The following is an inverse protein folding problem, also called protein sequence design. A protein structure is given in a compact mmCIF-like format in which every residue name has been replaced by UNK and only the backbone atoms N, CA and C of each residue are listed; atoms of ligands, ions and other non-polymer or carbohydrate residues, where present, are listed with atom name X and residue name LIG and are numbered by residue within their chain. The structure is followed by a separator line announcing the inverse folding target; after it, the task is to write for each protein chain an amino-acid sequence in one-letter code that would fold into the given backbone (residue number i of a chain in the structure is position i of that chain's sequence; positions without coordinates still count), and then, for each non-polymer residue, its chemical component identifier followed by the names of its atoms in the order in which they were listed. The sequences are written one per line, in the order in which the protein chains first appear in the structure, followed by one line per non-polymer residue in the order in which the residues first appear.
data_IF_815889862886
#
_entry.id   IF_815889862886
#
_cell.length_a   1.000
_cell.length_b   1.000
_cell.length_c   1.000
_cell.angle_alpha   90.00
_cell.angle_beta   90.00
_cell.angle_gamma   90.00
#
_symmetry.space_group_name_H-M   'P 1'
#
loop_
_entity.id
_entity.type
_entity.pdbx_description
1 polymer ?
#
# COMPACT_ATOMS: atom_id res chain seq x y z
N UNK A 1 2.89 5.11 -25.65
CA UNK A 1 4.86 5.51 -25.55
C UNK A 1 4.84 6.15 -23.93
N UNK A 2 3.91 6.69 -23.46
CA UNK A 2 4.08 8.24 -22.37
C UNK A 2 3.80 6.96 -21.24
N UNK A 3 2.61 5.96 -21.17
CA UNK A 3 2.42 5.00 -20.00
C UNK A 3 3.62 4.52 -19.51
N UNK A 4 4.48 3.72 -20.40
CA UNK A 4 5.75 2.67 -20.54
C UNK A 4 6.60 3.60 -19.25
N UNK A 5 7.09 5.07 -20.07
CA UNK A 5 7.65 5.70 -19.20
C UNK A 5 7.28 6.18 -17.55
N UNK A 6 6.10 6.65 -17.53
CA UNK A 6 5.40 6.49 -15.87
C UNK A 6 5.70 5.32 -15.11
N UNK A 7 5.38 4.02 -15.76
CA UNK A 7 5.87 2.76 -14.77
C UNK A 7 7.20 2.83 -14.96
N UNK A 8 7.93 3.07 -15.23
CA UNK A 8 9.56 2.84 -15.46
C UNK A 8 9.71 3.81 -14.29
N UNK A 9 9.81 5.05 -14.12
CA UNK A 9 9.61 6.08 -13.10
C UNK A 9 9.55 5.99 -12.03
N UNK A 10 8.40 5.40 -11.66
CA UNK A 10 7.36 4.75 -10.46
C UNK A 10 8.39 3.65 -10.05
N UNK A 11 8.66 2.91 -10.53
CA UNK A 11 9.43 1.57 -10.12
C UNK A 11 10.59 1.75 -9.69
N UNK A 12 11.20 2.65 -10.34
CA UNK A 12 12.60 3.50 -10.25
C UNK A 12 12.65 4.35 -8.64
N UNK A 13 11.60 5.19 -8.41
CA UNK A 13 11.11 5.63 -7.12
C UNK A 13 11.18 4.64 -6.40
N UNK A 14 10.07 3.82 -6.31
CA UNK A 14 10.11 2.68 -5.38
C UNK A 14 11.22 1.92 -5.10
N UNK A 15 12.43 2.15 -5.80
CA UNK A 15 13.26 0.92 -5.77
C UNK A 15 12.95 -0.81 -6.18
N UNK A 16 11.77 -1.14 -6.36
CA UNK A 16 10.84 -2.48 -7.11
C UNK A 16 10.20 -2.42 -8.34
N UNK A 17 11.17 -3.36 -8.68
CA UNK A 17 10.95 -3.57 -10.58
C UNK A 17 9.95 -4.74 -10.01
N UNK A 18 8.26 -4.99 -10.60
CA UNK A 18 7.51 -5.64 -10.83
C UNK A 18 8.05 -7.02 -12.04
N UNK A 19 7.84 -8.12 -11.40
CA UNK A 19 7.92 -9.40 -12.84
C UNK A 19 6.50 -9.39 -13.54
N UNK A 20 5.66 -8.91 -13.20
CA UNK A 20 4.58 -8.58 -14.11
C UNK A 20 4.05 -6.94 -13.94
N UNK A 21 4.36 -6.38 -14.97
CA UNK A 21 3.85 -5.19 -15.21
C UNK A 21 2.58 -4.52 -15.35
N UNK A 22 1.29 -5.43 -15.38
CA UNK A 22 0.51 -6.17 -15.66
C UNK A 22 -0.61 -5.36 -13.99
N UNK A 23 0.20 -6.03 -13.10
CA UNK A 23 0.00 -6.14 -11.31
C UNK A 23 0.50 -4.59 -11.21
N UNK A 24 1.20 -3.75 -11.43
CA UNK A 24 1.41 -2.57 -10.99
C UNK A 24 0.53 -1.58 -11.58
N UNK A 25 -0.03 -2.15 -13.13
CA UNK A 25 -1.42 -1.13 -13.55
C UNK A 25 -2.42 -1.50 -12.77
N UNK A 26 -2.77 -2.85 -12.43
CA UNK A 26 -4.10 -2.80 -11.89
C UNK A 26 -3.87 -2.38 -10.22
N UNK A 27 -2.91 -2.12 -9.79
CA UNK A 27 -2.61 -1.78 -8.21
C UNK A 27 -2.83 -0.56 -8.51
N UNK A 28 -2.80 0.10 -9.63
CA UNK A 28 -2.81 2.22 -9.47
C UNK A 28 -4.21 1.93 -10.45
N UNK A 29 -4.87 1.41 -10.56
CA UNK A 29 -6.80 0.90 -10.91
C UNK A 29 -7.57 1.42 -10.26
N UNK A 30 -8.18 2.60 -9.65
CA UNK A 30 -9.43 2.65 -8.63
C UNK A 30 -10.46 2.52 -9.51
N UNK A 31 -11.68 2.08 -8.73
CA UNK A 31 -13.03 1.79 -9.25
C UNK A 31 -13.81 2.61 -9.66
N UNK A 32 -13.28 4.33 -9.75
CA UNK A 32 -13.84 5.30 -10.19
C UNK A 32 -13.31 5.57 -11.31
N UNK A 33 -12.44 5.12 -12.01
CA UNK A 33 -11.48 4.90 -13.72
C UNK A 33 -12.40 4.49 -14.32
N UNK A 34 -13.84 3.81 -14.23
CA UNK A 34 -14.63 3.51 -15.15
C UNK A 34 -15.96 4.27 -15.32
N UNK A 35 -16.46 4.22 -16.57
CA UNK A 35 -17.86 4.86 -16.59
C UNK A 35 -19.01 4.32 -15.72
N UNK A 36 -18.85 4.21 -14.64
CA UNK A 36 -19.94 2.90 -14.09
C UNK A 36 -19.74 1.87 -14.54
N UNK A 37 -18.84 0.93 -15.37
CA UNK A 37 -18.89 -0.21 -15.77
C UNK A 37 -17.81 -0.94 -15.32
N UNK A 38 -18.00 -2.56 -14.95
CA UNK A 38 -17.36 -2.77 -13.93
C UNK A 38 -16.00 -3.39 -14.78
N UNK A 39 -15.01 -2.73 -14.05
CA UNK A 39 -13.37 -3.31 -14.51
C UNK A 39 -12.73 -3.74 -13.24
N UNK A 40 -11.93 -4.18 -13.63
CA UNK A 40 -10.87 -4.77 -12.33
C UNK A 40 -10.00 -3.45 -12.01
N UNK A 41 -10.09 -3.50 -11.08
CA UNK A 41 -9.40 -2.83 -9.96
C UNK A 41 -9.05 -2.80 -8.89
N UNK A 42 -8.42 -2.27 -8.52
CA UNK A 42 -7.06 -2.57 -7.17
C UNK A 42 -7.84 -2.82 -5.94
N UNK A 43 -9.25 -2.87 -5.85
CA UNK A 43 -9.96 -3.48 -4.01
C UNK A 43 -9.35 -4.52 -3.35
N UNK A 44 -9.54 -5.31 -4.14
CA UNK A 44 -8.68 -6.93 -3.76
C UNK A 44 -7.40 -6.96 -3.29
N UNK A 45 -6.63 -6.02 -4.23
CA UNK A 45 -4.75 -5.51 -4.01
C UNK A 45 -4.69 -4.83 -2.25
N UNK A 46 -5.82 -3.59 -2.16
CA UNK A 46 -6.16 -3.11 -1.33
C UNK A 46 -6.16 -4.33 -0.07
N UNK A 47 -7.36 -4.66 -0.32
CA UNK A 47 -7.48 -5.15 0.92
C UNK A 47 -6.53 -6.31 1.20
N UNK A 48 -5.62 -7.13 0.40
CA UNK A 48 -4.48 -8.13 0.98
C UNK A 48 -3.46 -6.69 1.44
N UNK A 49 -3.39 -5.81 0.64
CA UNK A 49 -2.20 -5.20 0.93
C UNK A 49 -2.04 -4.21 2.75
N UNK A 50 -3.59 -4.01 3.16
CA UNK A 50 -3.79 -3.30 4.05
C UNK A 50 -3.08 -4.62 5.70
N UNK A 51 -3.89 -5.50 5.26
CA UNK A 51 -3.13 -6.96 6.37
C UNK A 51 -1.89 -7.04 6.15
N UNK A 52 -1.45 -6.98 5.07
CA UNK A 52 0.04 -6.87 5.26
C UNK A 52 1.30 -5.57 5.28
N UNK A 53 0.46 -4.98 5.53
CA UNK A 53 1.16 -3.49 6.08
C UNK A 53 0.97 -3.49 7.41
N UNK A 54 -0.20 -4.11 7.91
CA UNK A 54 -0.42 -3.95 9.46
C UNK A 54 0.34 -5.10 9.99
N UNK A 55 0.16 -6.33 9.22
CA UNK A 55 1.87 -7.38 10.05
C UNK A 55 2.64 -6.84 9.75
N UNK A 56 3.60 -6.26 8.70
CA UNK A 56 4.54 -5.82 9.25
C UNK A 56 5.09 -4.41 10.33
N UNK A 57 4.12 -3.73 10.42
CA UNK A 57 4.00 -2.74 11.29
C UNK A 57 3.47 -3.16 13.04
N UNK A 58 3.05 -3.75 12.99
CA UNK A 58 2.58 -4.70 14.14
C UNK A 58 3.95 -5.17 14.68
N UNK A 59 5.02 -5.82 14.31
CA UNK A 59 6.14 -6.44 13.69
C UNK A 59 6.86 -6.03 14.50
N UNK A 60 7.33 -4.67 13.47
CA UNK A 60 8.35 -3.55 14.32
C UNK A 60 8.12 -3.04 15.46
N UNK A 61 6.80 -2.70 15.92
CA UNK A 61 6.12 -2.39 16.75
C UNK A 61 6.60 -2.90 18.47
N UNK A 62 6.34 -4.37 18.21
CA UNK A 62 6.71 -5.56 18.78
C UNK A 62 8.49 -5.50 19.55
N UNK A 63 9.01 -5.47 18.22
CA UNK A 63 10.32 -5.76 18.48
C UNK A 63 11.09 -4.13 19.50
N UNK A 64 10.06 -2.98 18.60
CA UNK A 64 10.98 -1.67 19.23
C UNK A 64 11.26 -1.26 20.12
N UNK A 65 9.44 -1.98 20.83
CA UNK A 65 9.93 -1.48 22.34
C UNK A 65 8.98 -3.13 23.63
N UNK A 66 10.30 -3.82 24.56
CA UNK A 66 9.67 -4.42 24.54
C UNK A 66 9.00 -4.51 26.03
N UNK A 67 8.65 -3.21 26.49
CA UNK A 67 7.76 -3.17 27.69
C UNK A 67 6.42 -2.81 26.92
N UNK A 68 6.05 -1.78 25.75
CA UNK A 68 5.00 -1.58 25.76
C UNK A 68 3.74 -2.81 25.83
N UNK A 69 2.73 -2.74 26.22
CA UNK A 69 1.39 -3.49 26.61
C UNK A 69 0.45 -3.69 24.97
N UNK A 70 0.05 -4.48 25.02
CA UNK A 70 -1.26 -4.50 23.75
C UNK A 70 -1.92 -3.00 23.12
N UNK A 71 -2.63 -2.38 24.12
CA UNK A 71 -2.81 -1.40 24.26
C UNK A 71 -2.07 0.20 23.31
N UNK A 72 -0.80 0.20 23.94
CA UNK A 72 0.06 0.63 23.51
C UNK A 72 0.60 0.70 22.39
N UNK A 73 0.84 -0.41 21.57
CA UNK A 73 0.92 -1.27 20.61
C UNK A 73 -0.12 -0.72 19.44
N UNK A 74 -1.52 -1.54 19.59
CA UNK A 74 -3.10 -1.19 18.87
C UNK A 74 -2.90 0.62 18.22
N UNK A 75 -2.66 1.53 19.53
CA UNK A 75 -2.54 2.80 19.06
C UNK A 75 -1.74 2.99 18.25
N UNK A 76 -0.55 2.92 18.12
CA UNK A 76 0.50 2.69 17.47
C UNK A 76 0.63 2.68 16.11
N UNK A 77 0.39 1.41 16.06
CA UNK A 77 -0.38 0.50 14.85
C UNK A 77 -1.48 1.63 13.88
N UNK A 78 -2.69 1.92 14.36
CA UNK A 78 -3.49 2.51 13.85
C UNK A 78 -2.97 3.62 13.62
N UNK A 79 -2.64 4.78 14.52
CA UNK A 79 -1.86 6.24 13.97
C UNK A 79 -1.01 5.65 12.29
N UNK A 80 0.27 4.69 12.53
CA UNK A 80 0.75 5.07 11.61
C UNK A 80 0.11 3.90 10.27
N UNK A 81 -0.99 3.06 10.36
CA UNK A 81 -1.55 2.31 9.24
C UNK A 81 -3.01 3.02 9.53
N UNK A 82 -2.92 4.08 8.32
CA UNK A 82 -4.18 4.96 8.14
C UNK A 82 -3.98 6.03 7.26
N UNK A 83 -5.49 5.81 6.56
CA UNK A 83 -5.44 6.67 5.20
C UNK A 83 -4.43 7.77 4.91
N UNK A 84 -4.33 8.51 6.12
CA UNK A 84 -3.47 10.06 5.96
C UNK A 84 -2.33 9.61 5.96
N UNK A 85 -1.40 8.83 6.86
CA UNK A 85 -0.29 8.26 6.98
C UNK A 85 -0.35 7.71 5.84
N UNK A 86 -1.00 6.79 5.19
CA UNK A 86 -0.56 5.93 3.72
C UNK A 86 -0.34 7.12 2.63
N UNK A 87 -1.30 7.79 2.59
CA UNK A 87 -1.39 9.08 1.80
C UNK A 87 0.02 10.00 2.21
N UNK A 88 0.18 10.42 3.09
CA UNK A 88 1.65 11.14 3.36
C UNK A 88 2.81 10.16 2.56
N UNK A 89 3.02 9.04 2.59
CA UNK A 89 4.20 8.03 2.68
C UNK A 89 4.15 8.03 1.24
N UNK A 90 3.31 7.84 0.29
CA UNK A 90 3.07 8.10 -0.95
C UNK A 90 3.68 9.31 -1.95
N UNK A 91 3.61 10.51 -1.11
CA UNK A 91 4.21 11.45 -1.77
C UNK A 91 5.25 11.30 -2.37
#
# INVERSE_FOLDING_TARGET
MSSLRHEQELQARMGYQFGDVELLRLALTHGSFGDGRPIKDNERLEFLGDRVLGLIVAKLLFLDDKQANEGKMARQLNALVRKEACADAAR
#
